data_IF_701537332043
#
_entry.id   IF_701537332043
#
_cell.length_a   1.000
_cell.length_b   1.000
_cell.length_c   1.000
_cell.angle_alpha   90.00
_cell.angle_beta   90.00
_cell.angle_gamma   90.00
#
_symmetry.space_group_name_H-M   'P 1'
#
loop_
_entity.id
_entity.type
_entity.pdbx_description
1 polymer ?
#
# COMPACT_ATOMS: atom_id res chain seq x y z
N UNK A 1 -2.77 -5.36 8.63
CA UNK A 1 -1.14 -5.22 9.34
C UNK A 1 -1.86 -4.12 10.06
N UNK A 2 -1.40 -3.67 11.57
CA UNK A 2 -1.96 -2.78 12.28
C UNK A 2 -0.55 -1.89 12.20
N UNK A 3 -0.66 -0.45 11.33
CA UNK A 3 0.61 0.25 11.72
C UNK A 3 0.85 1.23 12.65
N UNK A 4 1.30 2.11 12.96
CA UNK A 4 1.63 2.66 14.17
C UNK A 4 0.71 4.62 14.06
N UNK A 5 0.85 4.62 12.88
CA UNK A 5 0.34 6.18 12.77
C UNK A 5 -0.08 6.25 11.02
N UNK A 6 -0.99 7.36 10.30
CA UNK A 6 -0.78 7.55 9.42
C UNK A 6 0.35 8.03 8.44
N UNK A 7 1.21 8.30 8.94
CA UNK A 7 2.58 8.53 8.16
C UNK A 7 3.28 6.97 7.72
N UNK A 8 3.05 6.42 8.76
CA UNK A 8 3.45 4.72 8.22
C UNK A 8 2.45 3.64 7.71
N UNK A 9 1.49 4.53 7.24
CA UNK A 9 0.62 3.82 6.24
C UNK A 9 1.35 4.62 5.15
N UNK A 10 1.11 5.68 4.93
CA UNK A 10 1.76 5.92 3.58
C UNK A 10 3.56 6.05 3.57
N UNK A 11 3.82 5.52 4.23
CA UNK A 11 5.63 4.48 4.14
C UNK A 11 4.94 3.58 3.24
N UNK A 12 4.33 2.51 4.36
CA UNK A 12 4.14 1.08 3.73
C UNK A 12 3.49 1.22 2.05
N UNK A 13 2.18 2.09 1.61
CA UNK A 13 1.75 2.05 0.60
C UNK A 13 2.94 2.65 -0.54
N UNK A 14 3.87 3.64 -0.09
CA UNK A 14 5.08 3.95 -0.65
C UNK A 14 5.68 2.85 -1.09
N UNK A 15 6.52 1.84 -0.30
CA UNK A 15 7.16 0.87 -0.43
C UNK A 15 6.57 -0.03 -1.47
N UNK A 16 5.64 -0.53 -1.28
CA UNK A 16 4.43 -1.59 -1.94
C UNK A 16 4.56 -0.70 -3.44
N UNK A 17 4.49 0.13 -3.83
CA UNK A 17 3.62 1.02 -4.97
C UNK A 17 5.30 1.15 -5.54
N UNK A 18 6.29 1.49 -5.12
CA UNK A 18 7.35 1.20 -5.91
C UNK A 18 8.35 0.34 -6.42
N UNK A 19 7.33 -1.17 -6.00
CA UNK A 19 7.66 -2.07 -6.05
C UNK A 19 6.49 -3.01 -7.29
N UNK A 20 5.98 -2.29 -7.61
CA UNK A 20 4.61 -2.70 -8.79
C UNK A 20 4.98 -2.40 -10.01
N UNK A 21 4.26 -3.41 -10.74
CA UNK A 21 4.85 -3.21 -12.28
C UNK A 21 4.55 -2.46 -13.09
N UNK A 22 3.16 -1.93 -12.91
CA UNK A 22 2.71 -0.51 -12.85
C UNK A 22 2.82 0.84 -12.63
N UNK A 23 2.79 2.29 -12.66
CA UNK A 23 2.73 2.96 -11.89
C UNK A 23 3.78 3.26 -10.73
N UNK A 24 4.83 2.34 -11.02
CA UNK A 24 6.03 2.44 -9.66
C UNK A 24 6.31 3.59 -9.38
N UNK A 25 6.08 4.27 -10.52
CA UNK A 25 7.06 6.15 -10.10
C UNK A 25 5.52 7.23 -9.59
N UNK A 26 4.32 6.35 -9.22
CA UNK A 26 3.37 7.34 -8.66
C UNK A 26 3.45 7.24 -6.70
N UNK A 27 3.06 8.15 -6.23
CA UNK A 27 3.37 7.97 -4.93
C UNK A 27 1.85 8.27 -4.47
N UNK A 28 1.58 6.84 -3.48
CA UNK A 28 0.18 6.82 -2.65
C UNK A 28 0.18 8.14 -1.81
N UNK A 29 -1.14 8.54 -2.06
CA UNK A 29 -1.74 9.67 -1.09
C UNK A 29 -3.03 9.40 -0.45
N UNK A 30 -2.96 9.17 0.88
CA UNK A 30 -4.83 9.60 1.05
C UNK A 30 -5.53 10.50 0.50
N UNK A 31 -6.75 9.72 -0.56
CA UNK A 31 -7.70 10.18 -1.13
C UNK A 31 -8.72 10.08 -0.34
N UNK A 32 -10.20 10.83 -0.96
CA UNK A 32 -11.32 10.78 -0.58
C UNK A 32 -11.91 9.41 -1.49
N UNK A 33 -12.73 8.48 -0.93
CA UNK A 33 -13.16 7.41 -1.83
C UNK A 33 -14.49 7.23 -1.79
N UNK A 34 -15.36 7.58 -2.72
CA UNK A 34 -16.81 7.17 -2.31
C UNK A 34 -17.63 6.19 -1.90
N UNK A 35 -18.23 5.92 -0.80
CA UNK A 35 -18.38 5.20 0.28
C UNK A 35 -18.21 5.19 1.14
N UNK A 36 -17.04 5.90 1.55
CA UNK A 36 -16.29 5.82 2.68
C UNK A 36 -15.86 7.22 3.69
N UNK A 37 -16.23 7.16 4.32
CA UNK A 37 -16.11 8.25 5.54
C UNK A 37 -14.63 9.06 5.63
N UNK A 38 -13.89 7.86 6.36
CA UNK A 38 -12.42 8.25 5.89
C UNK A 38 -11.86 8.35 4.90
N UNK A 39 -10.55 9.53 4.47
CA UNK A 39 -9.71 8.98 3.80
C UNK A 39 -9.19 7.65 3.64
N UNK A 40 -9.25 7.03 2.41
CA UNK A 40 -8.16 6.27 2.50
C UNK A 40 -6.91 6.10 1.17
N UNK A 41 -5.71 5.22 1.75
CA UNK A 41 -4.88 5.23 0.74
C UNK A 41 -4.96 3.74 0.32
N UNK A 42 -4.36 3.90 -1.22
CA UNK A 42 -3.98 2.72 -1.68
C UNK A 42 -2.92 2.84 -2.29
N UNK A 43 -2.10 1.37 -2.37
CA UNK A 43 -0.86 0.62 -3.34
C UNK A 43 -1.62 0.01 -4.32
N UNK A 44 -1.79 0.11 -5.70
CA UNK A 44 -2.89 -0.70 -6.39
C UNK A 44 -2.09 -0.40 -8.10
N UNK A 45 -0.64 -0.49 -7.97
CA UNK A 45 0.29 -0.51 -9.50
C UNK A 45 -0.52 -1.85 -10.68
N UNK A 46 -1.40 -2.51 -10.88
CA UNK A 46 -1.91 -3.25 -11.39
C UNK A 46 -1.84 -2.99 -12.69
N UNK A 47 -1.99 -4.52 -13.36
CA UNK A 47 -2.31 -3.97 -14.67
C UNK A 47 -3.90 -4.01 -15.23
N UNK A 48 -4.24 -4.32 -14.64
CA UNK A 48 -6.13 -4.41 -14.68
C UNK A 48 -6.37 -3.39 -13.28
N UNK A 49 -7.33 -2.50 -13.71
CA UNK A 49 -7.02 -1.24 -12.90
C UNK A 49 -8.47 -1.84 -11.65
N UNK A 50 -8.40 -1.45 -10.35
CA UNK A 50 -8.52 -1.81 -9.02
C UNK A 50 -8.62 -3.70 -9.32
N UNK A 51 -7.74 -4.36 -9.56
CA UNK A 51 -7.54 -5.47 -9.54
C UNK A 51 -7.24 -6.05 -7.77
N UNK A 52 -7.98 -6.98 -7.56
CA UNK A 52 -7.10 -7.65 -5.71
C UNK A 52 -6.54 -8.95 -6.09
N UNK A 53 -6.81 -9.84 -7.29
CA UNK A 53 -5.76 -10.70 -6.95
C UNK A 53 -3.69 -10.18 -8.05
N UNK A 54 -4.26 -9.21 -8.43
CA UNK A 54 -2.90 -8.55 -8.30
C UNK A 54 -2.24 -8.26 -6.95
N UNK A 55 -1.20 -7.92 -6.80
CA UNK A 55 -0.56 -7.45 -5.31
C UNK A 55 -1.06 -5.89 -5.28
N UNK A 56 -2.03 -5.81 -3.92
CA UNK A 56 -2.58 -4.68 -3.63
C UNK A 56 -2.80 -4.14 -2.03
N UNK A 57 -2.40 -2.94 -2.10
CA UNK A 57 -2.34 -2.70 0.00
C UNK A 57 -3.41 -1.28 -0.23
N UNK A 58 -4.80 -1.40 0.87
CA UNK A 58 -5.57 -0.43 1.19
C UNK A 58 -5.98 -0.41 2.45
N UNK A 59 -6.42 0.38 3.19
CA UNK A 59 -7.19 1.21 4.01
C UNK A 59 -7.75 2.48 4.85
N UNK A 60 -8.42 2.50 5.53
CA UNK A 60 -8.93 3.89 6.15
C UNK A 60 -7.91 4.61 7.12
N UNK A 61 -7.46 5.94 6.88
CA UNK A 61 -6.65 6.69 7.23
C UNK A 61 -6.84 7.01 8.67
N UNK A 62 -7.61 5.96 9.80
CA UNK A 62 -8.00 6.10 11.33
C UNK A 62 -7.38 5.17 11.95
N UNK A 63 -7.49 5.49 13.03
CA UNK A 63 -7.07 4.19 14.24
C UNK A 63 -7.95 2.80 14.22
N UNK A 64 -7.32 1.73 14.31
CA UNK A 64 -5.37 1.28 14.53
C UNK A 64 -4.73 1.62 12.92
N UNK A 65 -5.06 2.11 12.08
CA UNK A 65 -3.89 2.33 11.22
C UNK A 65 -3.59 0.78 10.51
N UNK A 66 -5.11 0.32 10.01
CA UNK A 66 -4.91 -1.08 9.76
C UNK A 66 -5.02 -0.81 8.11
N UNK A 67 -3.68 -1.41 7.27
CA UNK A 67 -3.76 -2.08 6.21
C UNK A 67 -4.10 -3.26 5.94
N UNK A 68 -4.71 -3.78 4.98
CA UNK A 68 -5.76 -4.46 3.98
C UNK A 68 -4.14 -4.62 2.87
N UNK A 69 -3.89 -5.98 2.70
CA UNK A 69 -2.40 -6.24 2.23
C UNK A 69 -3.50 -7.82 1.07
N UNK A 70 -3.18 -8.01 0.00
CA UNK A 70 -3.70 -8.93 -0.56
C UNK A 70 -3.29 -9.43 -2.13
N UNK A 71 -3.61 -10.51 -2.31
CA UNK A 71 -3.38 -10.65 -3.82
C UNK A 71 -1.72 -11.16 -4.61
N UNK A 72 -1.32 -10.85 -5.16
CA UNK A 72 -0.18 -11.62 -5.98
C UNK A 72 -0.18 -12.54 -7.05
N UNK A 73 0.05 -12.69 -8.31
CA UNK A 73 0.47 -13.33 -9.31
C UNK A 73 1.01 -14.26 -9.24
N UNK A 74 2.42 -14.08 -8.30
CA UNK A 74 4.00 -14.73 -8.80
C UNK A 74 3.86 -13.88 -7.00
N UNK A 75 4.88 -15.36 -6.37
CA UNK A 75 5.67 -15.01 -4.37
C UNK A 75 6.36 -14.18 -4.55
N UNK A 76 7.45 -14.00 -5.72
CA UNK A 76 8.66 -13.43 -5.95
C UNK A 76 8.23 -12.19 -5.86
N UNK A 77 6.75 -11.59 -6.64
CA UNK A 77 6.53 -10.13 -6.68
C UNK A 77 5.92 -9.54 -5.28
N UNK A 78 5.17 -10.86 -4.55
CA UNK A 78 4.69 -10.35 -3.28
C UNK A 78 5.78 -9.98 -2.25
N UNK A 79 7.10 -11.05 -2.19
CA UNK A 79 8.04 -10.79 -1.41
C UNK A 79 8.59 -9.25 -1.55
N UNK A 80 9.04 -8.97 -2.66
CA UNK A 80 9.61 -8.09 -3.61
C UNK A 80 8.85 -6.75 -2.88
N UNK A 81 7.37 -6.76 -3.17
CA UNK A 81 6.73 -5.80 -2.26
C UNK A 81 6.40 -5.57 -0.88
N UNK A 82 6.55 -6.30 0.13
CA UNK A 82 6.47 -6.95 1.29
C UNK A 82 8.03 -6.67 1.78
N UNK A 83 9.37 -6.33 0.75
CA UNK A 83 10.14 -5.90 1.38
C UNK A 83 10.62 -4.64 1.42
N UNK A 84 10.25 -4.11 -0.01
CA UNK A 84 10.30 -2.74 -0.07
C UNK A 84 9.11 -1.83 0.71
N UNK A 85 8.41 -2.00 0.64
CA UNK A 85 7.31 -1.67 2.13
C UNK A 85 7.80 -1.80 3.42
N UNK A 86 8.81 -2.93 4.29
CA UNK A 86 9.40 -2.82 5.29
C UNK A 86 10.44 -2.16 4.90
N UNK A 87 11.26 -1.99 4.40
CA UNK A 87 12.25 -1.12 3.93
C UNK A 87 12.11 0.43 4.09
N UNK A 88 10.84 0.79 3.74
CA UNK A 88 10.78 1.93 2.92
C UNK A 88 10.31 2.59 5.01
N UNK A 89 9.42 2.04 5.30
CA UNK A 89 8.89 2.07 6.77
C UNK A 89 10.15 2.13 7.66
N UNK A 90 11.34 1.18 7.35
CA UNK A 90 12.79 1.62 8.41
C UNK A 90 13.56 2.90 8.11
N UNK A 91 13.57 3.41 6.89
CA UNK A 91 14.30 4.54 6.50
C UNK A 91 13.51 5.69 7.23
N UNK A 92 12.28 5.51 7.34
CA UNK A 92 11.53 6.92 8.41
C UNK A 92 11.19 6.41 9.63
N UNK A 93 11.44 5.53 10.12
CA UNK A 93 11.65 4.85 11.55
C UNK A 93 13.08 5.52 12.19
N UNK A 94 12.93 6.71 12.70
CA UNK A 94 14.54 6.98 13.41
C UNK A 94 15.05 6.21 14.76
#
# INVERSE_FOLDING_TARGET
>A
INLHGPEEMEYFCRGMQAYSPVDAHVHPIPGDMPGYEDKIIMAGGTFVQGSSIELSADGPVRPPYTIFMQGGLVFEHSMLGILGAAEEILKHRG
#
